data_IF_494129420765
#
_entry.id   IF_494129420765
#
_cell.length_a   1.000
_cell.length_b   1.000
_cell.length_c   1.000
_cell.angle_alpha   90.00
_cell.angle_beta   90.00
_cell.angle_gamma   90.00
#
_symmetry.space_group_name_H-M   'P 1'
#
loop_
_entity.id
_entity.type
_entity.pdbx_description
1 polymer ?
#
# COMPACT_ATOMS: atom_id res chain seq x y z
N UNK A 1 -1.96 4.47 -17.81
CA UNK A 1 -0.45 4.62 -17.46
C UNK A 1 0.00 4.44 -16.96
N UNK A 2 0.99 3.50 -16.89
CA UNK A 2 1.56 2.57 -16.18
C UNK A 2 3.16 2.96 -15.57
N UNK A 3 2.69 2.87 -14.01
CA UNK A 3 4.19 3.01 -13.00
C UNK A 3 5.06 3.58 -13.48
N UNK A 4 5.02 5.46 -13.21
CA UNK A 4 6.74 6.12 -13.58
C UNK A 4 7.26 5.33 -12.23
N UNK A 5 8.66 4.63 -12.28
CA UNK A 5 9.04 4.62 -11.33
C UNK A 5 9.45 5.39 -10.42
N UNK A 6 10.22 5.18 -9.28
CA UNK A 6 10.33 5.82 -8.20
C UNK A 6 11.49 6.77 -8.49
N UNK A 7 11.67 7.93 -8.53
CA UNK A 7 13.19 8.63 -8.65
C UNK A 7 14.15 7.89 -7.93
N UNK A 8 14.03 7.29 -6.84
CA UNK A 8 14.88 7.53 -5.62
C UNK A 8 14.36 6.82 -4.55
N UNK A 9 15.12 6.03 -3.51
CA UNK A 9 14.93 5.28 -2.75
C UNK A 9 13.74 6.09 -2.04
N UNK A 10 12.99 5.81 -1.24
CA UNK A 10 12.08 5.97 -0.44
C UNK A 10 11.04 5.44 0.55
N UNK A 11 10.29 5.92 1.34
CA UNK A 11 9.94 5.33 2.78
C UNK A 11 8.74 5.32 2.22
N UNK A 12 7.50 4.32 2.24
CA UNK A 12 6.14 4.43 1.96
C UNK A 12 5.62 3.60 3.42
N UNK A 13 4.27 3.92 3.19
CA UNK A 13 2.95 3.83 4.44
C UNK A 13 3.63 2.61 4.98
N UNK A 14 3.37 1.49 4.13
CA UNK A 14 3.25 -0.52 4.46
C UNK A 14 5.52 -0.43 4.75
N UNK A 15 5.92 -0.21 4.27
CA UNK A 15 7.45 -0.16 4.63
C UNK A 15 7.53 0.32 6.06
N UNK A 16 7.10 1.09 6.13
CA UNK A 16 7.05 1.93 7.76
C UNK A 16 6.37 0.95 8.84
N UNK A 17 5.35 1.01 8.07
CA UNK A 17 4.63 -0.32 9.69
C UNK A 17 5.11 -1.50 9.60
N UNK A 18 5.98 -2.10 8.77
CA UNK A 18 6.65 -3.29 8.93
C UNK A 18 7.76 -3.29 9.70
N UNK A 19 8.58 -2.01 9.41
CA UNK A 19 9.32 -1.67 10.28
C UNK A 19 9.04 -1.56 12.07
N UNK A 20 7.97 -0.78 12.22
CA UNK A 20 7.23 -0.83 13.50
C UNK A 20 7.06 -2.07 14.02
N UNK A 21 6.59 -3.19 12.94
CA UNK A 21 6.20 -4.04 13.58
C UNK A 21 6.86 -5.28 13.78
N UNK A 22 7.95 -5.10 12.91
CA UNK A 22 9.45 -6.01 13.36
C UNK A 22 10.72 -5.75 11.60
N UNK A 23 11.42 -5.00 13.26
CA UNK A 23 12.34 -4.56 12.19
C UNK A 23 13.19 -5.65 11.64
N UNK A 24 13.20 -6.70 11.77
CA UNK A 24 14.05 -7.67 11.16
C UNK A 24 13.00 -8.45 9.62
N UNK A 25 11.46 -8.67 9.78
CA UNK A 25 10.87 -8.63 8.49
C UNK A 25 11.34 -7.33 7.75
N UNK A 26 11.32 -5.79 7.97
CA UNK A 26 11.51 -4.77 7.19
C UNK A 26 12.93 -5.24 6.68
N UNK A 27 13.83 -5.47 7.36
CA UNK A 27 15.42 -5.33 6.68
C UNK A 27 15.22 -6.47 5.61
N UNK A 28 14.45 -8.43 5.73
CA UNK A 28 14.18 -8.99 4.87
C UNK A 28 13.30 -8.47 3.36
N UNK A 29 12.91 -7.87 3.43
CA UNK A 29 11.55 -7.30 2.12
C UNK A 29 12.40 -6.16 1.88
N UNK A 30 12.93 -4.79 2.64
CA UNK A 30 13.42 -3.86 1.61
C UNK A 30 15.21 -3.59 1.96
N UNK A 31 15.65 -4.24 2.55
CA UNK A 31 17.20 -4.27 2.87
C UNK A 31 17.52 -5.47 1.76
N UNK A 32 17.24 -6.60 1.94
CA UNK A 32 18.02 -7.83 1.65
C UNK A 32 16.78 -8.08 0.45
N UNK A 33 15.88 -7.99 -0.15
CA UNK A 33 14.83 -8.02 -1.24
C UNK A 33 14.44 -9.40 -1.69
N UNK A 34 14.21 -9.70 -0.06
CA UNK A 34 13.29 -11.28 -0.03
C UNK A 34 12.13 -11.20 -0.62
N UNK A 35 11.77 -11.89 -1.77
CA UNK A 35 10.69 -11.62 -2.34
C UNK A 35 9.18 -13.35 -1.42
N UNK A 36 8.35 -12.58 -1.65
CA UNK A 36 7.24 -13.47 -0.87
C UNK A 36 6.61 -13.80 -2.03
N UNK A 37 6.07 -15.47 -2.05
CA UNK A 37 5.15 -15.84 -3.59
C UNK A 37 3.75 -14.85 -3.33
N UNK A 38 3.66 -15.14 -4.38
CA UNK A 38 1.56 -14.38 -4.77
C UNK A 38 0.89 -15.46 -3.61
N UNK A 39 -0.18 -14.43 -3.13
CA UNK A 39 -0.87 -15.22 -2.46
C UNK A 39 -2.34 -15.09 -3.21
N UNK A 40 -3.35 -15.94 -2.83
CA UNK A 40 -4.82 -15.55 -3.43
C UNK A 40 -4.96 -14.25 -3.13
N UNK A 41 -4.86 -13.66 -1.72
CA UNK A 41 -5.25 -12.14 -1.17
C UNK A 41 -4.70 -11.15 -2.15
N UNK A 42 -3.10 -11.29 -2.70
CA UNK A 42 -2.38 -10.42 -3.32
C UNK A 42 -3.07 -10.44 -4.77
N UNK A 43 -3.22 -11.71 -5.26
CA UNK A 43 -3.98 -11.60 -6.70
C UNK A 43 -5.06 -11.24 -6.93
N UNK A 44 -6.14 -11.10 -5.72
CA UNK A 44 -7.52 -10.49 -5.63
C UNK A 44 -7.31 -8.87 -5.92
N UNK A 45 -6.21 -8.46 -4.90
CA UNK A 45 -5.95 -7.08 -4.55
C UNK A 45 -5.71 -6.60 -6.07
N UNK A 46 -4.42 -6.92 -6.42
CA UNK A 46 -3.85 -6.34 -7.73
C UNK A 46 -4.89 -6.37 -8.72
N UNK A 47 -5.74 -7.48 -8.97
CA UNK A 47 -6.45 -7.75 -10.34
C UNK A 47 -7.80 -6.47 -10.22
N UNK A 48 -8.34 -6.55 -8.85
CA UNK A 48 -8.98 -5.37 -8.10
C UNK A 48 -8.92 -4.19 -8.67
N UNK A 49 -7.72 -3.66 -7.89
CA UNK A 49 -7.53 -2.58 -8.22
C UNK A 49 -6.71 -2.18 -9.89
N UNK A 50 -6.26 -2.82 -10.79
CA UNK A 50 -6.51 -2.70 -11.88
C UNK A 50 -7.47 -2.34 -12.88
N UNK A 51 -8.64 -3.39 -12.58
CA UNK A 51 -9.74 -3.21 -13.18
C UNK A 51 -10.76 -1.59 -12.48
N UNK A 52 -10.36 -0.74 -11.49
CA UNK A 52 -10.91 0.07 -11.14
C UNK A 52 -10.07 1.18 -11.54
N UNK A 53 -8.82 1.32 -11.81
CA UNK A 53 -7.60 2.09 -12.85
C UNK A 53 -8.68 2.25 -13.98
N UNK A 54 -8.59 1.30 -14.46
CA UNK A 54 -9.21 1.16 -16.19
C UNK A 54 -10.65 1.43 -16.40
N UNK A 55 -11.50 1.26 -15.50
CA UNK A 55 -12.97 1.98 -15.01
C UNK A 55 -13.10 3.24 -15.12
N UNK A 56 -11.64 4.09 -14.46
CA UNK A 56 -11.80 5.07 -14.35
C UNK A 56 -11.20 5.87 -15.60
N UNK A 57 -10.60 5.02 -16.50
CA UNK A 57 -9.89 5.32 -17.39
C UNK A 57 -10.90 5.47 -19.20
N UNK A 58 -12.26 4.94 -18.60
CA UNK A 58 -13.12 5.16 -19.54
C UNK A 58 -14.31 6.43 -19.39
N UNK A 59 -15.11 6.80 -20.85
CA UNK A 59 -15.50 7.98 -20.44
C UNK A 59 -16.64 7.61 -19.41
N UNK A 60 -16.76 9.08 -18.61
CA UNK A 60 -17.79 8.66 -17.18
C UNK A 60 -19.21 7.97 -17.48
N UNK A 61 -19.94 7.74 -18.59
CA UNK A 61 -21.65 7.30 -19.43
C UNK A 61 -21.18 6.15 -19.27
N UNK A 62 -19.96 5.22 -19.42
CA UNK A 62 -19.31 4.35 -19.85
C UNK A 62 -18.62 3.68 -18.53
N UNK A 63 -18.58 4.11 -17.25
CA UNK A 63 -18.37 3.66 -15.95
C UNK A 63 -19.65 2.96 -15.38
N UNK A 64 -19.80 1.39 -15.75
CA UNK A 64 -21.20 0.61 -15.02
C UNK A 64 -20.26 -0.45 -14.87
N UNK A 65 -21.39 -0.90 -14.00
CA UNK A 65 -21.44 -2.06 -13.62
C UNK A 65 -21.16 -3.60 -14.73
N UNK A 66 -21.88 -3.80 -15.61
CA UNK A 66 -21.57 -4.75 -16.48
C UNK A 66 -19.91 -4.50 -16.83
N UNK A 67 -19.47 -3.13 -17.54
CA UNK A 67 -18.19 -2.99 -18.32
C UNK A 67 -17.43 -3.28 -17.27
N UNK A 68 -17.40 -2.99 -15.12
CA UNK A 68 -16.28 -3.13 -14.66
C UNK A 68 -16.27 -4.56 -14.61
N UNK A 69 -17.25 -5.80 -14.89
CA UNK A 69 -16.82 -6.79 -14.55
C UNK A 69 -16.35 -7.42 -16.24
N UNK A 70 -16.64 -6.63 -16.94
CA UNK A 70 -15.72 -7.40 -18.24
C UNK A 70 -14.48 -6.82 -18.14
N UNK A 71 -13.99 -5.60 -17.66
CA UNK A 71 -12.55 -5.21 -17.45
C UNK A 71 -11.86 -6.06 -16.52
N UNK A 72 -12.83 -6.76 -15.27
CA UNK A 72 -12.26 -7.23 -14.31
C UNK A 72 -11.72 -8.78 -15.01
N UNK A 73 -12.47 -9.54 -15.79
CA UNK A 73 -12.46 -10.00 -16.57
C UNK A 73 -10.63 -10.38 -17.51
N UNK A 74 -11.10 -9.57 -18.12
CA UNK A 74 -9.95 -8.83 -18.92
C UNK A 74 -8.58 -8.67 -18.30
N UNK A 75 -8.42 -8.17 -16.83
CA UNK A 75 -7.43 -7.89 -16.26
C UNK A 75 -7.41 -9.57 -15.53
N UNK A 76 -8.14 -10.46 -15.14
CA UNK A 76 -7.67 -11.78 -14.91
C UNK A 76 -7.11 -12.64 -16.09
N UNK A 77 -7.35 -12.17 -17.22
CA UNK A 77 -7.39 -13.10 -18.09
C UNK A 77 -5.85 -12.58 -18.43
N UNK A 78 -5.46 -11.37 -18.59
CA UNK A 78 -4.00 -10.74 -18.73
C UNK A 78 -3.16 -11.47 -17.69
N UNK A 79 -3.44 -11.61 -16.14
CA UNK A 79 -2.82 -11.99 -14.91
C UNK A 79 -2.14 -13.76 -15.68
N UNK A 80 -3.54 -14.30 -16.09
CA UNK A 80 -3.35 -15.97 -16.35
C UNK A 80 -2.47 -15.99 -17.89
N UNK A 81 -2.27 -15.04 -18.47
CA UNK A 81 -1.52 -15.28 -19.92
C UNK A 81 0.20 -14.66 -19.33
N UNK A 82 0.21 -13.63 -18.18
CA UNK A 82 1.63 -13.44 -18.15
C UNK A 82 2.06 -14.62 -17.27
N UNK A 83 1.61 -14.93 -16.43
CA UNK A 83 2.02 -16.21 -15.52
C UNK A 83 0.55 -17.33 -14.76
N UNK A 84 0.82 -18.20 -15.94
CA UNK A 84 -0.09 -19.36 -15.33
C UNK A 84 0.46 -20.09 -14.46
N UNK A 85 1.22 -19.58 -13.25
CA UNK A 85 1.47 -20.79 -12.85
C UNK A 85 0.43 -20.21 -11.30
N UNK A 86 -0.40 -18.88 -11.55
CA UNK A 86 -0.96 -18.33 -10.60
C UNK A 86 -2.38 -19.43 -9.87
N UNK A 87 -2.24 -20.27 -11.23
CA UNK A 87 -3.60 -21.53 -10.84
C UNK A 87 -2.79 -22.30 -10.04
N UNK A 88 -1.95 -22.36 -9.50
CA UNK A 88 -1.25 -23.34 -8.47
C UNK A 88 -1.51 -22.44 -6.80
N UNK A 89 -2.12 -21.41 -7.10
CA UNK A 89 -2.34 -20.94 -5.49
C UNK A 89 -3.93 -21.58 -4.91
N UNK A 90 -4.74 -22.35 -6.07
CA UNK A 90 -6.27 -23.07 -5.84
C UNK A 90 -5.67 -24.06 -5.37
N UNK A 91 -6.73 -24.97 -4.85
CA UNK A 91 -6.40 -26.04 -4.13
C UNK A 91 -7.03 -26.88 -4.85
N UNK A 92 -8.32 -26.38 -6.03
CA UNK A 92 -9.06 -26.79 -7.19
C UNK A 92 -10.06 -26.27 -7.52
N UNK A 93 -10.93 -26.59 -8.30
CA UNK A 93 -11.62 -26.01 -9.33
C UNK A 93 -12.62 -25.18 -8.38
N UNK A 94 -12.95 -25.67 -6.76
CA UNK A 94 -14.32 -24.70 -6.40
C UNK A 94 -13.78 -24.04 -5.61
N UNK A 95 -12.10 -24.19 -4.76
CA UNK A 95 -11.37 -22.77 -4.26
C UNK A 95 -11.56 -21.82 -5.44
N UNK A 96 -10.82 -22.08 -6.87
CA UNK A 96 -10.89 -20.96 -7.67
C UNK A 96 -12.24 -20.56 -7.89
N UNK A 97 -13.44 -21.35 -8.32
CA UNK A 97 -14.71 -20.57 -8.39
C UNK A 97 -15.10 -19.67 -7.31
N UNK A 98 -14.78 -20.02 -5.72
CA UNK A 98 -14.93 -18.99 -4.68
C UNK A 98 -14.31 -17.87 -4.43
N UNK A 99 -12.82 -18.07 -4.84
CA UNK A 99 -12.07 -16.93 -4.89
C UNK A 99 -12.77 -15.74 -6.22
N UNK A 100 -13.18 -16.71 -7.49
CA UNK A 100 -13.58 -15.75 -8.57
C UNK A 100 -14.90 -15.10 -7.91
N UNK A 101 -15.75 -15.68 -7.25
CA UNK A 101 -17.43 -15.12 -6.61
C UNK A 101 -16.74 -14.10 -6.12
N UNK A 102 -15.81 -14.18 -4.96
CA UNK A 102 -15.10 -13.10 -4.10
C UNK A 102 -14.64 -11.62 -4.91
N UNK A 103 -13.94 -12.08 -6.15
CA UNK A 103 -13.72 -11.12 -6.95
C UNK A 103 -14.90 -10.10 -7.82
N UNK A 104 -15.98 -10.79 -8.48
CA UNK A 104 -16.64 -10.11 -8.91
C UNK A 104 -17.23 -9.19 -7.61
N UNK A 105 -17.71 -10.08 -6.76
CA UNK A 105 -18.80 -9.25 -5.45
C UNK A 105 -17.59 -8.01 -5.14
N UNK A 106 -16.33 -8.20 -4.96
CA UNK A 106 -15.66 -6.62 -4.54
C UNK A 106 -16.35 -5.73 -5.96
N UNK A 107 -16.37 -5.82 -7.08
CA UNK A 107 -16.53 -4.89 -8.01
C UNK A 107 -18.16 -4.27 -7.85
N UNK A 108 -18.95 -5.59 -7.59
CA UNK A 108 -20.35 -5.20 -7.10
C UNK A 108 -20.57 -4.31 -5.67
N UNK A 109 -19.75 -4.50 -4.93
CA UNK A 109 -19.98 -3.77 -4.00
C UNK A 109 -19.51 -2.28 -3.85
N UNK A 110 -18.21 -2.19 -4.87
CA UNK A 110 -18.33 -0.60 -5.24
C UNK A 110 -18.70 -0.11 -5.77
N UNK A 111 -19.94 -0.65 -6.60
CA UNK A 111 -21.35 0.25 -7.27
C UNK A 111 -22.45 0.19 -6.45
N UNK A 112 -22.40 -0.66 -5.10
CA UNK A 112 -23.33 -0.33 -3.98
C UNK A 112 -22.73 0.90 -2.89
N UNK A 113 -20.97 1.25 -3.25
CA UNK A 113 -20.39 2.80 -2.18
C UNK A 113 -20.71 4.00 -3.04
N UNK A 114 -20.11 3.83 -4.39
CA UNK A 114 -19.90 4.97 -5.11
C UNK A 114 -20.54 4.72 -6.49
N UNK A 115 -20.84 5.71 -6.97
CA UNK A 115 -21.68 5.97 -8.87
C UNK A 115 -20.12 6.60 -9.39
N UNK A 116 -19.36 5.86 -10.03
CA UNK A 116 -18.28 6.19 -10.92
C UNK A 116 -18.60 7.15 -11.84
N UNK A 117 -19.76 7.51 -12.39
CA UNK A 117 -20.21 8.17 -13.36
C UNK A 117 -20.64 9.57 -12.54
N UNK A 118 -20.62 9.71 -11.32
CA UNK A 118 -20.96 10.89 -10.84
C UNK A 118 -19.56 11.51 -10.52
N UNK A 119 -18.24 10.52 -10.48
CA UNK A 119 -17.10 10.75 -10.48
C UNK A 119 -15.97 11.63 -11.36
N UNK A 120 -15.44 12.15 -11.23
CA UNK A 120 -14.21 12.60 -12.44
C UNK A 120 -12.80 13.07 -11.47
N UNK A 121 -11.82 11.90 -11.46
CA UNK A 121 -10.80 11.65 -10.74
C UNK A 121 -9.72 13.05 -10.98
N UNK A 122 -9.07 13.90 -10.43
CA UNK A 122 -8.09 14.44 -10.56
C UNK A 122 -6.55 13.53 -10.93
N UNK A 123 -6.92 12.21 -10.12
CA UNK A 123 -5.22 11.36 -10.91
C UNK A 123 -6.11 10.23 -10.56
N UNK A 124 -5.60 9.03 -11.13
CA UNK A 124 -5.62 7.55 -10.81
C UNK A 124 -4.64 7.28 -10.62
N UNK A 125 -4.39 5.86 -9.90
CA UNK A 125 -2.72 4.95 -9.52
C UNK A 125 -1.56 6.17 -9.58
N UNK A 126 -1.71 7.39 -8.99
CA UNK A 126 -0.94 8.56 -8.80
C UNK A 126 0.33 8.14 -7.97
N UNK A 127 1.90 7.83 -8.29
CA UNK A 127 2.68 7.97 -7.75
C UNK A 127 2.95 9.51 -6.83
N UNK A 128 3.15 9.61 -6.33
CA UNK A 128 3.44 10.45 -5.26
C UNK A 128 4.47 10.32 -4.58
N UNK A 129 5.81 11.45 -4.64
CA UNK A 129 7.31 11.37 -4.12
C UNK A 129 7.12 13.11 -3.37
N UNK A 130 7.99 12.60 -2.46
CA UNK A 130 7.65 14.13 -1.46
C UNK A 130 9.24 13.83 -0.85
N UNK A 131 10.14 14.70 0.11
CA UNK A 131 10.77 14.99 1.35
C UNK A 131 10.37 16.08 2.33
N UNK A 132 10.55 15.03 3.32
CA UNK A 132 9.92 16.31 4.84
C UNK A 132 11.24 17.22 4.71
N UNK A 133 10.64 18.13 5.59
CA UNK A 133 12.03 19.12 6.25
C UNK A 133 13.35 18.21 6.97
N UNK A 134 12.93 17.50 7.08
CA UNK A 134 14.13 16.56 7.80
C UNK A 134 14.38 15.66 7.03
N UNK A 135 14.10 15.74 5.46
CA UNK A 135 15.01 15.06 4.45
C UNK A 135 14.89 13.95 4.30
N UNK A 136 14.10 13.09 4.43
CA UNK A 136 13.34 11.84 4.30
C UNK A 136 12.72 11.88 3.26
N UNK A 137 13.10 11.24 1.92
CA UNK A 137 11.91 10.71 1.05
C UNK A 137 10.87 9.81 1.27
N UNK A 138 9.68 10.41 0.68
CA UNK A 138 8.56 9.56 1.19
C UNK A 138 8.10 9.40 -0.24
N UNK A 139 7.06 7.96 -0.91
CA UNK A 139 6.65 8.01 -1.62
C UNK A 139 5.43 7.29 -1.22
N UNK A 140 4.05 6.99 -1.83
CA UNK A 140 2.83 6.81 -2.21
C UNK A 140 2.36 6.05 -3.54
N UNK A 141 1.88 5.28 -3.60
CA UNK A 141 0.69 5.04 -4.94
C UNK A 141 -0.61 5.30 -4.41
N UNK A 142 -1.07 6.14 -4.74
CA UNK A 142 -2.29 6.76 -4.50
C UNK A 142 -3.55 6.20 -5.69
N UNK A 143 -4.72 5.26 -5.30
CA UNK A 143 -5.59 4.69 -6.02
C UNK A 143 -6.20 5.69 -6.80
N UNK A 144 -6.88 6.87 -5.78
CA UNK A 144 -7.48 7.90 -6.44
C UNK A 144 -7.47 8.89 -5.54
N UNK A 145 -7.34 10.18 -6.45
CA UNK A 145 -7.23 11.91 -6.07
C UNK A 145 -8.78 12.27 -6.65
N UNK A 146 -9.39 12.54 -5.91
CA UNK A 146 -10.87 13.41 -6.22
C UNK A 146 -10.15 14.78 -5.95
N UNK A 147 -10.53 16.17 -7.09
CA UNK A 147 -10.74 17.47 -6.38
C UNK A 147 -12.28 17.78 -6.75
N UNK A 148 -12.50 18.53 -5.63
CA UNK A 148 -13.70 19.56 -5.38
C UNK A 148 -13.54 20.79 -6.64
N UNK A 149 -15.12 21.35 -7.05
CA UNK A 149 -15.03 22.37 -7.76
C UNK A 149 -14.34 23.59 -6.54
N UNK A 150 -14.11 23.89 -5.18
CA UNK A 150 -13.50 24.58 -4.57
C UNK A 150 -12.16 24.28 -4.35
N UNK A 151 -11.68 23.38 -5.29
CA UNK A 151 -10.13 22.74 -5.07
C UNK A 151 -9.65 22.21 -4.20
N UNK A 152 -10.79 21.41 -2.93
CA UNK A 152 -10.40 20.52 -1.99
C UNK A 152 -10.10 19.06 -2.45
N UNK A 153 -9.26 18.53 -1.85
CA UNK A 153 -8.59 17.27 -2.31
C UNK A 153 -9.26 16.24 -1.56
N UNK A 154 -9.78 15.23 -1.73
CA UNK A 154 -10.22 13.77 -1.39
C UNK A 154 -9.01 12.62 -1.83
N UNK A 155 -8.73 11.90 -0.76
CA UNK A 155 -7.83 10.72 -1.02
C UNK A 155 -8.20 9.68 -0.71
N UNK A 156 -8.82 8.64 -2.13
CA UNK A 156 -9.17 7.49 -1.73
C UNK A 156 -8.18 6.19 -1.78
N UNK A 157 -7.91 4.91 -1.34
CA UNK A 157 -7.73 3.77 -1.59
C UNK A 157 -8.48 2.76 -1.08
N UNK A 158 -8.46 2.20 -1.89
CA UNK A 158 -8.96 0.70 -2.09
C UNK A 158 -8.84 -0.57 -1.65
N UNK A 159 -9.44 -1.30 -0.67
CA UNK A 159 -9.24 -2.09 0.42
C UNK A 159 -9.84 -3.61 0.27
N UNK A 160 -9.37 -5.02 -0.39
CA UNK A 160 -10.58 -5.98 -0.94
C UNK A 160 -10.28 -6.73 0.31
N UNK A 161 -9.31 -6.41 1.72
CA UNK A 161 -9.87 -6.74 2.97
C UNK A 161 -11.06 -6.34 3.58
N UNK A 162 -11.51 -7.06 4.93
CA UNK A 162 -12.72 -6.45 5.86
C UNK A 162 -11.94 -5.36 6.54
N UNK A 163 -12.71 -4.55 6.63
CA UNK A 163 -12.59 -3.39 7.31
C UNK A 163 -11.95 -3.95 8.75
N UNK A 164 -10.98 -2.73 9.57
CA UNK A 164 -10.61 -3.65 10.66
C UNK A 164 -11.70 -3.15 12.01
N UNK A 165 -11.65 -4.08 13.02
CA UNK A 165 -12.50 -3.43 13.98
C UNK A 165 -11.95 -1.64 14.68
N UNK A 166 -13.00 -1.28 15.55
CA UNK A 166 -12.32 -0.30 16.21
C UNK A 166 -10.96 -0.55 16.89
N UNK A 167 -10.90 -1.52 17.55
CA UNK A 167 -9.21 -1.29 18.12
C UNK A 167 -8.56 -1.58 17.17
N UNK A 168 -7.93 -2.14 16.23
CA UNK A 168 -6.95 -2.25 15.16
C UNK A 168 -7.00 -1.76 14.01
N UNK A 169 -7.73 -0.38 14.14
CA UNK A 169 -7.47 1.14 13.18
C UNK A 169 -6.62 1.70 13.12
N UNK A 170 -5.67 1.48 13.84
CA UNK A 170 -4.17 1.96 13.74
C UNK A 170 -3.45 2.25 12.87
N UNK A 171 -3.39 0.81 11.74
CA UNK A 171 -2.79 0.64 10.67
C UNK A 171 -3.57 1.39 9.43
N UNK A 172 -4.76 1.43 9.60
CA UNK A 172 -5.18 1.91 8.26
C UNK A 172 -5.15 3.68 9.06
N UNK A 173 -5.67 4.37 9.91
CA UNK A 173 -4.98 5.72 10.38
C UNK A 173 -3.33 6.13 10.83
N UNK A 174 -2.38 5.37 10.05
CA UNK A 174 -0.97 4.93 9.70
C UNK A 174 -0.90 5.61 8.44
N UNK A 175 -1.66 4.61 7.34
CA UNK A 175 -1.74 5.29 5.61
C UNK A 175 -2.31 6.41 5.22
N UNK A 176 -3.53 6.65 6.19
CA UNK A 176 -4.44 7.70 6.20
C UNK A 176 -3.58 9.55 6.14
N UNK A 177 -2.91 9.09 7.24
CA UNK A 177 -1.92 9.88 7.86
C UNK A 177 -0.94 10.20 6.58
N UNK A 178 -0.24 8.96 6.29
CA UNK A 178 0.71 9.14 5.29
C UNK A 178 0.35 9.74 3.58
N UNK A 179 -0.78 9.41 3.38
CA UNK A 179 -1.08 10.19 2.62
C UNK A 179 -1.33 11.63 2.32
N UNK A 180 -2.01 11.79 3.52
CA UNK A 180 -2.05 13.10 3.62
C UNK A 180 -1.03 14.07 3.72
N UNK A 181 0.00 13.68 5.07
CA UNK A 181 1.53 14.31 4.55
C UNK A 181 2.07 14.40 3.48
N UNK A 182 1.99 13.19 2.42
CA UNK A 182 2.59 13.16 1.29
C UNK A 182 2.19 14.18 0.23
N UNK A 183 0.56 14.43 -0.15
CA UNK A 183 -0.36 15.37 -0.58
C UNK A 183 -0.17 16.78 -0.05
N UNK A 184 0.60 17.09 1.48
CA UNK A 184 0.87 18.72 1.73
C UNK A 184 1.55 18.70 1.63
N UNK A 185 3.01 18.24 1.17
CA UNK A 185 4.15 18.81 1.16
C UNK A 185 4.51 18.85 -0.58
N UNK A 186 3.46 18.31 -1.38
CA UNK A 186 3.35 18.13 -3.06
C UNK A 186 2.69 19.35 -3.81
N UNK A 187 1.86 19.29 -2.94
CA UNK A 187 0.01 20.19 -3.53
C UNK A 187 -0.41 20.65 -2.17
N UNK A 188 -1.37 20.28 -1.57
CA UNK A 188 -2.04 20.98 -0.24
C UNK A 188 -2.81 19.40 0.66
N UNK A 189 -2.56 20.17 1.67
CA UNK A 189 -3.00 19.05 2.41
C UNK A 189 -4.62 18.72 2.20
N UNK A 190 -4.96 17.39 2.18
CA UNK A 190 -5.77 17.32 1.56
C UNK A 190 -7.42 17.38 2.79
N UNK A 191 -8.78 17.55 2.28
CA UNK A 191 -9.83 17.59 2.78
C UNK A 191 -10.50 16.75 3.85
N UNK A 192 -10.48 15.35 2.74
CA UNK A 192 -10.58 13.80 3.52
C UNK A 192 -9.36 12.65 3.01
N UNK A 193 -9.22 11.78 3.67
CA UNK A 193 -8.43 10.53 3.26
C UNK A 193 -9.76 9.55 3.44
N UNK A 194 -10.02 8.36 3.09
CA UNK A 194 -10.39 7.58 2.73
C UNK A 194 -10.01 6.07 2.60
N UNK A 195 -10.26 4.99 3.17
CA UNK A 195 -10.30 3.56 3.20
C UNK A 195 -11.29 2.71 2.64
N UNK A 196 -11.95 2.33 1.29
CA UNK A 196 -12.82 1.42 0.89
C UNK A 196 -12.82 0.34 1.00
N UNK A 197 -13.44 -0.38 1.58
CA UNK A 197 -13.28 -1.39 1.89
C UNK A 197 -14.30 -2.04 1.24
N UNK A 198 -14.01 -2.93 0.16
CA UNK A 198 -14.97 -3.76 -0.68
C UNK A 198 -15.68 -4.60 0.01
N UNK A 199 -14.80 -5.44 0.75
CA UNK A 199 -15.04 -6.97 1.21
C UNK A 199 -16.84 -6.63 1.87
N UNK A 200 -16.56 -5.25 2.90
CA UNK A 200 -17.38 -5.04 3.93
C UNK A 200 -18.52 -4.28 3.39
N UNK A 201 -18.18 -3.42 2.64
CA UNK A 201 -19.04 -2.23 1.61
C UNK A 201 -19.10 -1.33 3.25
N UNK A 202 -17.79 -1.20 3.52
CA UNK A 202 -17.46 0.15 4.46
C UNK A 202 -16.29 0.87 4.67
N UNK A 203 -16.07 2.40 4.51
CA UNK A 203 -15.34 3.34 4.26
C UNK A 203 -15.10 3.90 5.94
N UNK A 204 -13.84 3.79 5.74
CA UNK A 204 -12.87 4.49 7.49
C UNK A 204 -12.32 5.75 6.36
N UNK A 205 -13.04 7.02 7.11
CA UNK A 205 -12.63 8.59 6.93
C UNK A 205 -11.93 9.26 7.77
N UNK A 206 -10.97 10.04 7.72
CA UNK A 206 -10.24 11.10 8.42
C UNK A 206 -10.00 11.98 8.00
N UNK A 207 -9.99 12.84 8.38
CA UNK A 207 -10.45 14.70 7.91
C UNK A 207 -9.28 14.92 9.00
N UNK A 208 -7.92 15.31 8.06
CA UNK A 208 -6.80 15.96 8.67
C UNK A 208 -6.31 17.20 8.85
N UNK A 209 -6.09 17.51 10.05
CA UNK A 209 -5.62 18.91 10.04
C UNK A 209 -3.80 19.37 9.85
N UNK A 210 -3.89 20.36 10.33
CA UNK A 210 -2.49 20.67 10.29
C UNK A 210 -1.27 20.24 11.19
N UNK A 211 -1.89 20.53 12.64
CA UNK A 211 -1.53 19.95 14.04
C UNK A 211 -1.19 18.69 13.64
N UNK A 212 -2.32 17.60 13.42
CA UNK A 212 -2.42 15.81 13.11
C UNK A 212 -1.23 15.57 12.19
N UNK A 213 -0.72 16.07 10.85
CA UNK A 213 0.09 15.99 10.13
C UNK A 213 1.63 16.31 10.58
N UNK A 214 1.30 17.55 11.56
CA UNK A 214 2.90 17.74 11.80
C UNK A 214 3.45 16.89 13.07
N UNK A 215 2.65 16.21 13.97
CA UNK A 215 2.64 15.44 14.75
C UNK A 215 3.24 14.03 14.27
N UNK A 216 2.28 13.59 13.11
CA UNK A 216 2.54 12.43 12.38
C UNK A 216 3.97 12.58 11.58
N UNK A 217 4.34 13.79 11.47
CA UNK A 217 5.82 13.88 10.80
C UNK A 217 6.84 13.78 11.63
N UNK A 218 6.77 14.10 12.96
CA UNK A 218 7.53 14.16 14.51
C UNK A 218 7.77 12.39 14.58
N UNK A 219 6.62 11.62 14.54
CA UNK A 219 6.99 9.99 14.68
C UNK A 219 7.22 9.61 13.49
N UNK A 220 7.19 9.57 12.09
CA UNK A 220 7.74 9.49 11.48
C UNK A 220 9.30 9.31 10.92
N UNK A 221 9.77 10.59 11.62
CA UNK A 221 11.08 11.19 11.62
C UNK A 221 11.58 10.03 12.83
N UNK A 222 11.08 9.87 13.98
CA UNK A 222 11.56 9.24 15.22
C UNK A 222 11.78 7.57 14.69
N UNK A 223 10.90 7.49 14.06
CA UNK A 223 10.69 5.94 13.17
C UNK A 223 12.36 5.39 12.24
N UNK A 224 11.96 6.78 11.45
CA UNK A 224 13.44 7.25 10.57
C UNK A 224 14.87 6.98 11.26
N UNK A 225 14.82 7.83 12.46
CA UNK A 225 15.75 7.49 13.02
C UNK A 225 16.66 6.23 14.15
N UNK A 226 15.54 5.11 14.13
CA UNK A 226 15.39 3.86 14.46
C UNK A 226 15.81 3.45 13.92
N UNK A 227 15.40 3.16 12.26
CA UNK A 227 15.86 2.67 11.11
C UNK A 227 17.28 2.84 11.11
N UNK A 228 17.54 3.79 10.96
CA UNK A 228 19.08 4.17 10.23
C UNK A 228 19.83 4.15 11.47
N UNK A 229 19.78 3.88 12.73
CA UNK A 229 20.16 3.23 13.87
C UNK A 229 20.84 1.90 13.91
N UNK A 230 19.73 1.12 13.52
CA UNK A 230 19.88 -0.22 13.40
C UNK A 230 20.32 -0.81 11.82
N UNK A 231 20.12 0.26 10.50
CA UNK A 231 21.26 0.31 10.00
C UNK A 231 22.59 0.27 10.07
N UNK A 232 22.71 1.44 10.43
CA UNK A 232 24.43 1.45 11.11
C UNK A 232 25.05 0.54 12.27
N UNK A 233 23.77 -0.14 12.86
CA UNK A 233 25.08 -1.17 13.38
C UNK A 233 24.52 -2.40 12.93
N UNK A 234 23.79 -2.73 11.80
CA UNK A 234 23.80 -3.90 10.91
C UNK A 234 23.33 -4.54 11.92
N UNK A 235 21.90 -4.32 12.53
CA UNK A 235 20.96 -5.09 13.34
C UNK A 235 19.83 -4.67 13.09
N UNK A 236 18.68 -5.73 12.97
CA UNK A 236 17.17 -5.52 12.79
C UNK A 236 17.02 -6.29 13.83
N UNK A 237 16.04 -5.84 15.15
CA UNK A 237 16.08 -7.16 15.88
C UNK A 237 14.45 -8.08 15.68
N UNK A 238 14.24 -8.93 15.49
CA UNK A 238 13.03 -10.04 15.47
C UNK A 238 12.49 -9.39 16.86
N UNK A 239 10.78 -9.04 15.92
CA UNK A 239 9.76 -8.87 17.06
C UNK A 239 8.61 -9.84 17.39
N UNK A 240 8.34 -10.51 18.43
CA UNK A 240 7.56 -11.51 18.00
C UNK A 240 6.39 -10.70 18.22
N UNK A 241 5.08 -11.45 17.43
CA UNK A 241 3.58 -11.01 17.12
C UNK A 241 2.75 -12.08 17.17
N UNK A 242 1.44 -12.00 17.34
CA UNK A 242 0.57 -12.71 17.07
C UNK A 242 0.77 -13.23 15.34
N UNK A 243 1.24 -12.29 14.70
CA UNK A 243 1.61 -12.26 13.34
C UNK A 243 2.44 -13.14 12.65
N UNK A 244 3.22 -13.54 13.46
CA UNK A 244 4.76 -14.77 12.98
C UNK A 244 3.91 -15.63 12.27
N UNK A 245 2.36 -16.25 12.77
CA UNK A 245 2.62 -17.29 12.13
C UNK A 245 1.55 -17.22 10.66
N UNK A 246 1.91 -15.91 9.81
CA UNK A 246 1.34 -15.57 8.84
C UNK A 246 2.99 -14.81 8.29
N UNK A 247 3.84 -14.59 8.77
CA UNK A 247 5.01 -14.08 8.29
C UNK A 247 5.55 -15.28 7.09
N UNK A 248 5.79 -14.28 5.86
CA UNK A 248 6.66 -15.62 4.39
C UNK A 248 7.84 -15.41 5.15
N UNK A 249 8.33 -14.68 5.77
CA UNK A 249 10.10 -14.77 6.21
C UNK A 249 10.21 -15.72 7.50
N UNK A 250 9.01 -16.56 7.90
CA UNK A 250 9.57 -16.83 9.27
C UNK A 250 10.53 -17.67 9.43
N UNK A 251 11.01 -18.69 7.96
CA UNK A 251 12.25 -19.67 8.25
C UNK A 251 13.72 -19.10 8.47
N UNK A 252 13.74 -17.79 7.95
CA UNK A 252 14.81 -16.87 8.24
C UNK A 252 14.82 -16.42 9.45
N UNK A 253 13.77 -16.40 10.26
CA UNK A 253 14.06 -15.26 11.63
C UNK A 253 14.30 -16.49 12.88
N UNK A 254 15.31 -15.58 13.46
CA UNK A 254 15.78 -16.71 14.78
C UNK A 254 14.78 -17.03 16.23
N UNK A 255 14.15 -16.50 16.58
CA UNK A 255 13.08 -16.70 17.24
C UNK A 255 12.01 -17.85 16.54
N UNK A 256 12.46 -18.75 15.52
CA UNK A 256 11.93 -19.73 15.08
C UNK A 256 12.80 -20.68 14.22
N UNK A 257 14.05 -20.52 14.83
CA UNK A 257 15.11 -21.77 14.76
C UNK A 257 15.82 -21.23 13.13
N UNK A 258 15.74 -20.51 12.66
CA UNK A 258 15.57 -19.71 11.26
C UNK A 258 17.10 -19.15 11.62
N UNK A 259 17.66 -19.19 10.25
CA UNK A 259 19.37 -18.31 9.87
C UNK A 259 18.92 -17.05 8.67
N UNK A 260 19.43 -16.15 9.63
CA UNK A 260 19.24 -14.60 9.05
C UNK A 260 20.28 -14.58 7.93
N UNK A 261 20.05 -13.89 6.82
CA UNK A 261 21.49 -13.91 5.83
C UNK A 261 21.99 -13.10 6.21
N UNK A 262 23.58 -13.01 5.72
CA UNK A 262 24.23 -11.56 5.52
C UNK A 262 23.57 -10.49 5.32
N UNK A 263 23.24 -8.98 5.58
CA UNK A 263 22.87 -8.00 5.33
C UNK A 263 23.73 -7.60 4.19
N UNK A 264 23.07 -7.76 2.95
CA UNK A 264 23.75 -6.81 1.82
C UNK A 264 24.37 -5.14 2.02
N UNK A 265 25.46 -5.24 2.11
CA UNK A 265 26.00 -3.82 2.09
C UNK A 265 25.03 -2.55 0.84
N UNK A 266 24.84 -3.19 -0.54
CA UNK A 266 24.40 -2.28 -1.01
C UNK A 266 22.94 -2.12 -0.78
N UNK A 267 22.32 -2.90 -0.27
CA UNK A 267 21.11 -2.91 0.82
C UNK A 267 20.58 -1.50 1.55
N UNK A 268 21.44 -1.72 2.97
CA UNK A 268 22.30 -0.69 3.71
C UNK A 268 22.43 0.43 3.24
N UNK A 269 23.26 0.64 2.02
CA UNK A 269 23.25 2.31 1.25
C UNK A 269 21.97 2.82 0.51
N UNK A 270 21.05 1.60 -0.14
CA UNK A 270 19.68 2.47 -0.39
C UNK A 270 19.05 2.62 0.33
N UNK A 271 18.92 1.88 1.87
CA UNK A 271 18.08 2.15 2.91
C UNK A 271 18.28 3.86 3.62
N UNK A 272 19.93 4.07 3.59
CA UNK A 272 20.40 5.00 3.96
C UNK A 272 20.18 6.42 2.87
N UNK A 273 19.79 6.20 2.02
CA UNK A 273 19.45 6.63 0.85
C UNK A 273 18.20 7.35 0.62
N UNK A 274 17.47 6.78 1.80
CA UNK A 274 16.20 7.09 1.90
C UNK A 274 15.97 8.33 2.55
N UNK A 275 16.89 8.89 3.61
CA UNK A 275 16.82 9.85 4.64
C UNK A 275 18.12 11.04 4.14
N UNK A 276 18.11 11.90 4.88
CA UNK A 276 19.18 12.42 4.82
C UNK A 276 20.87 12.25 4.86
N UNK A 277 21.50 12.66 4.03
CA UNK A 277 23.01 12.36 3.77
C UNK A 277 23.33 13.22 4.45
N UNK A 278 24.00 13.10 6.01
CA UNK A 278 24.93 14.07 6.69
C UNK A 278 26.55 14.12 5.59
N UNK A 279 26.30 15.22 5.73
CA UNK A 279 27.55 15.57 4.98
C UNK A 279 28.44 15.80 5.99
N UNK A 280 29.63 14.47 5.95
CA UNK A 280 30.63 14.28 6.90
C UNK A 280 31.20 16.00 7.05
N UNK A 281 30.66 16.37 8.43
CA UNK A 281 31.64 17.24 9.12
C UNK A 281 32.69 16.91 10.38
#
# INVERSE_FOLDING_TARGET
MRNSLPSRPALSASRTKEYQRCPLQFRLHVVDRVKEPPTQATLLGTTVHATLENLYALPREERNETLALELLRTEWEKTLAADPSVMNLFTDHADFERWHERMNSMIKNYFAIEDPQALEPLSTEALVEATTSQGINLLGYIDRIDQAPNGALRVIDYKTGKAPSPRFQEEALFQMRFYALLLSLTKRLPKRTQLVYLASQKVLTFDPDSADISRFSEELSRTWESMRRDALQGYFAPRRSPLCNWCGVRTMCPLFDGTTPEIPTSGLERLLAMGPQRSDQ
#
